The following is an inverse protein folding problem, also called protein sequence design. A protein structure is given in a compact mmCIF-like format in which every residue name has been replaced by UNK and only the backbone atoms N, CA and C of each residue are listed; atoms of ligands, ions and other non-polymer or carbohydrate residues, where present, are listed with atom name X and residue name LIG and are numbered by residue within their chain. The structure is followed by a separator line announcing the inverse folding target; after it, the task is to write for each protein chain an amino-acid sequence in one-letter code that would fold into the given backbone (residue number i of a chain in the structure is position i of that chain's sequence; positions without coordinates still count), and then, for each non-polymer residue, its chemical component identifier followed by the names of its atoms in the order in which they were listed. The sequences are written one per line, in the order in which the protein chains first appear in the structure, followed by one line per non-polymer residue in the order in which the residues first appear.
data_IF_094393339124
#
_entry.id   IF_094393339124
#
_cell.length_a   1.000
_cell.length_b   1.000
_cell.length_c   1.000
_cell.angle_alpha   90.00
_cell.angle_beta   90.00
_cell.angle_gamma   90.00
#
_symmetry.space_group_name_H-M   'P 1'
#
loop_
_entity.id
_entity.type
_entity.pdbx_description
1 polymer ?
#
# COMPACT_ATOMS: atom_id res chain seq x y z
N UNK A 1 18.87 -19.32 4.16
CA UNK A 1 18.72 -18.01 4.54
C UNK A 1 17.92 -17.48 3.37
N UNK A 2 16.74 -16.61 3.86
CA UNK A 2 15.55 -15.75 2.35
C UNK A 2 16.70 -14.85 1.80
N UNK A 3 15.69 -14.53 0.48
CA UNK A 3 16.29 -13.46 -0.22
C UNK A 3 17.05 -12.69 0.54
N UNK A 4 17.43 -11.75 0.16
CA UNK A 4 18.41 -10.32 0.58
C UNK A 4 16.80 -9.09 0.70
N UNK A 5 17.24 -8.90 1.82
CA UNK A 5 15.85 -7.61 1.80
C UNK A 5 15.87 -6.49 0.20
N UNK A 6 15.26 -5.79 -0.27
CA UNK A 6 15.23 -5.12 -1.10
C UNK A 6 15.44 -3.43 -0.46
N UNK A 7 15.49 -3.34 0.51
CA UNK A 7 15.54 -1.97 1.29
C UNK A 7 16.73 -2.62 2.65
N UNK A 8 17.21 -0.91 2.94
CA UNK A 8 18.02 -1.36 4.26
C UNK A 8 17.41 -1.43 5.13
N UNK A 9 17.57 -2.26 6.54
CA UNK A 9 16.88 -2.77 7.57
C UNK A 9 17.55 -2.36 8.82
N UNK A 10 18.09 -1.30 8.55
CA UNK A 10 19.28 -0.61 9.93
C UNK A 10 18.06 0.70 10.48
N UNK A 11 17.55 0.83 10.14
CA UNK A 11 16.61 2.00 11.02
C UNK A 11 15.50 1.62 12.26
N UNK A 12 15.10 0.01 11.85
CA UNK A 12 14.49 -0.72 13.03
C UNK A 12 15.45 -2.06 12.99
N UNK A 13 15.41 -2.33 14.43
CA UNK A 13 15.94 -4.01 14.46
C UNK A 13 15.42 -4.69 13.69
N UNK A 14 15.29 -4.94 12.11
CA UNK A 14 14.34 -5.95 11.40
C UNK A 14 15.19 -7.22 11.25
N UNK A 15 14.19 -8.24 11.64
CA UNK A 15 14.93 -9.84 11.48
C UNK A 15 13.46 -10.48 10.39
N UNK A 16 14.73 -11.55 9.34
CA UNK A 16 13.61 -11.92 8.21
C UNK A 16 13.27 -13.48 8.98
N UNK A 17 11.87 -14.14 8.78
CA UNK A 17 11.48 -14.98 9.51
C UNK A 17 10.92 -15.34 8.08
N UNK A 18 10.99 -17.12 7.56
CA UNK A 18 10.48 -17.19 6.93
C UNK A 18 9.17 -17.86 7.21
N UNK A 19 8.11 -17.60 6.42
CA UNK A 19 6.75 -18.03 6.35
C UNK A 19 6.81 -19.41 5.79
N UNK A 20 6.25 -20.32 7.14
CA UNK A 20 5.68 -21.79 7.41
C UNK A 20 4.01 -22.04 7.72
N UNK A 21 3.52 -23.50 7.25
CA UNK A 21 2.01 -23.60 7.68
C UNK A 21 2.30 -23.49 9.17
N UNK A 22 3.23 -23.17 9.88
CA UNK A 22 3.54 -22.94 11.23
C UNK A 22 2.79 -21.99 11.57
N UNK A 23 3.52 -20.27 11.00
CA UNK A 23 3.35 -19.63 11.74
C UNK A 23 2.82 -18.45 10.70
N UNK A 24 2.46 -19.07 9.50
CA UNK A 24 1.61 -18.27 8.22
C UNK A 24 0.28 -17.25 8.89
N UNK A 25 -0.86 -18.00 9.10
CA UNK A 25 -1.63 -18.07 9.87
C UNK A 25 -1.53 -16.80 10.72
N UNK A 26 -0.85 -16.73 12.08
CA UNK A 26 -0.39 -15.94 12.63
C UNK A 26 0.11 -14.24 12.58
N UNK A 27 1.17 -14.46 11.63
CA UNK A 27 1.53 -13.54 10.62
C UNK A 27 0.73 -12.75 10.10
N UNK A 28 0.05 -13.26 8.78
CA UNK A 28 -1.51 -12.63 8.49
C UNK A 28 -2.40 -12.28 9.85
N UNK A 29 -2.37 -12.36 10.45
CA UNK A 29 -3.30 -12.01 11.91
C UNK A 29 -2.80 -11.15 12.27
N UNK A 30 -1.28 -10.88 12.53
CA UNK A 30 -0.29 -9.93 13.41
C UNK A 30 -0.46 -8.65 12.56
N UNK A 31 -0.41 -8.89 10.71
CA UNK A 31 -0.03 -7.83 9.92
C UNK A 31 -0.96 -7.11 9.82
N UNK A 32 -2.89 -7.58 10.61
CA UNK A 32 -3.41 -6.88 10.46
C UNK A 32 -4.07 -6.25 11.86
N UNK A 33 -3.34 -6.78 13.31
CA UNK A 33 -3.53 -6.21 14.81
C UNK A 33 -3.11 -5.07 14.71
N UNK A 34 -4.36 -4.02 14.66
CA UNK A 34 -4.37 -2.49 14.83
C UNK A 34 -4.45 -2.45 16.28
N UNK A 35 -3.11 -1.97 16.77
CA UNK A 35 -2.60 -1.26 18.12
C UNK A 35 -3.77 -0.52 18.57
N UNK A 36 -4.67 -1.04 19.70
CA UNK A 36 -5.39 -0.41 20.42
C UNK A 36 -6.85 -0.62 19.95
N UNK A 37 -7.06 -1.32 19.01
CA UNK A 37 -8.09 -1.91 18.46
C UNK A 37 -8.16 -3.33 18.40
N UNK A 38 -7.53 -4.28 18.44
CA UNK A 38 -6.89 -5.62 18.10
C UNK A 38 -6.21 -5.94 19.40
N UNK A 39 -5.93 -7.21 19.68
CA UNK A 39 -5.25 -7.63 20.53
C UNK A 39 -3.70 -8.34 20.03
N UNK A 40 -2.60 -7.84 20.59
CA UNK A 40 -1.36 -8.77 19.43
C UNK A 40 -1.54 -9.95 19.31
N UNK A 41 -0.87 -10.60 18.52
CA UNK A 41 -0.35 -11.57 18.81
C UNK A 41 0.84 -12.12 19.20
N UNK A 42 1.13 -12.77 20.11
CA UNK A 42 2.25 -12.86 20.59
C UNK A 42 3.22 -13.94 20.13
N UNK A 43 4.09 -14.08 20.05
CA UNK A 43 5.40 -15.15 20.18
C UNK A 43 4.89 -16.27 18.79
N UNK A 44 4.93 -15.63 17.71
CA UNK A 44 4.80 -16.02 16.19
C UNK A 44 6.19 -17.12 16.58
N UNK A 45 5.49 -18.64 15.76
CA UNK A 45 6.30 -19.84 15.96
C UNK A 45 7.31 -19.10 14.97
N UNK A 46 8.39 -19.56 15.09
CA UNK A 46 10.06 -18.97 14.33
C UNK A 46 10.66 -17.81 14.63
N UNK A 47 9.38 -16.61 14.96
CA UNK A 47 10.04 -15.01 15.07
C UNK A 47 10.54 -14.92 16.76
N UNK A 48 11.05 -14.05 16.95
CA UNK A 48 11.47 -14.09 18.15
C UNK A 48 9.86 -13.85 19.00
N UNK A 49 10.15 -14.44 20.57
CA UNK A 49 9.46 -14.08 21.65
C UNK A 49 9.11 -12.44 21.63
N UNK A 50 7.74 -12.63 21.78
CA UNK A 50 6.98 -11.13 22.05
C UNK A 50 5.53 -10.65 21.31
N UNK A 51 5.13 -9.84 21.72
CA UNK A 51 3.92 -9.25 20.93
C UNK A 51 3.81 -8.52 19.69
N UNK A 52 3.56 -9.22 18.35
CA UNK A 52 3.13 -8.46 17.30
C UNK A 52 2.00 -7.91 16.81
N UNK A 53 2.14 -6.59 16.54
CA UNK A 53 0.52 -5.84 15.55
C UNK A 53 1.38 -5.44 14.29
N UNK A 54 0.28 -5.07 13.80
CA UNK A 54 0.14 -4.25 12.60
C UNK A 54 1.21 -3.32 12.42
N UNK A 55 2.28 -3.52 10.97
CA UNK A 55 2.94 -2.97 10.94
C UNK A 55 3.32 -1.57 10.11
N UNK A 56 1.61 -1.18 9.71
CA UNK A 56 1.77 0.20 9.67
C UNK A 56 1.87 0.95 10.77
N UNK A 57 1.80 0.69 12.02
CA UNK A 57 2.92 1.89 12.07
C UNK A 57 3.78 2.30 12.32
N UNK A 58 4.62 1.30 11.88
CA UNK A 58 6.41 1.90 11.84
C UNK A 58 5.99 2.09 9.99
N UNK A 59 5.21 1.52 9.28
CA UNK A 59 6.14 0.95 7.93
C UNK A 59 4.74 1.38 6.52
N UNK A 60 3.62 2.21 7.09
CA UNK A 60 2.19 2.62 6.54
C UNK A 60 2.25 2.26 5.17
N UNK A 61 2.82 2.93 4.03
CA UNK A 61 2.62 2.66 2.56
C UNK A 61 3.91 2.98 2.78
N UNK A 62 5.09 1.65 3.17
CA UNK A 62 6.25 1.43 2.84
C UNK A 62 7.35 1.97 2.43
N UNK A 63 7.37 3.63 3.11
CA UNK A 63 8.18 4.61 2.99
C UNK A 63 9.89 4.13 3.48
N UNK A 64 10.16 3.08 2.69
CA UNK A 64 11.66 2.21 2.76
C UNK A 64 12.48 2.88 2.63
N UNK A 65 14.08 2.83 2.86
CA UNK A 65 14.96 2.92 2.15
C UNK A 65 15.77 2.19 0.94
N UNK A 66 15.22 1.83 -0.33
CA UNK A 66 15.26 0.98 -1.12
C UNK A 66 16.57 1.02 -1.51
N UNK A 67 16.84 0.00 -1.96
CA UNK A 67 18.42 -0.56 -2.26
C UNK A 67 18.61 -0.63 -3.93
N UNK A 68 19.57 0.35 -4.24
CA UNK A 68 19.67 0.78 -6.03
C UNK A 68 20.56 -1.07 -6.22
N UNK A 69 19.68 -1.74 -7.11
CA UNK A 69 19.93 -3.51 -7.37
C UNK A 69 20.29 -3.60 -8.83
N UNK A 70 21.45 -4.15 -9.30
CA UNK A 70 21.48 -3.63 -10.66
C UNK A 70 21.29 -4.63 -11.61
N UNK A 71 20.41 -5.64 -11.25
CA UNK A 71 19.41 -6.35 -11.62
C UNK A 71 18.19 -6.02 -11.44
N UNK A 72 17.47 -5.31 -10.71
CA UNK A 72 16.24 -4.69 -10.59
C UNK A 72 16.65 -3.20 -9.92
N UNK A 73 16.60 -2.23 -11.20
CA UNK A 73 17.06 -0.48 -10.19
C UNK A 73 15.98 0.12 -10.05
N UNK A 74 15.06 0.12 -10.04
CA UNK A 74 13.57 0.21 -9.74
C UNK A 74 12.28 -0.49 -9.58
N UNK A 75 12.01 0.45 -7.85
CA UNK A 75 10.93 -0.35 -7.49
C UNK A 75 9.58 0.05 -8.00
N UNK A 76 9.14 -0.44 -9.01
CA UNK A 76 7.13 0.05 -9.06
C UNK A 76 6.63 -0.47 -8.07
N UNK A 77 6.02 0.68 -7.86
CA UNK A 77 5.17 0.87 -6.60
C UNK A 77 3.49 1.28 -7.05
N UNK A 78 2.54 0.43 -7.51
CA UNK A 78 0.99 0.66 -8.08
C UNK A 78 0.32 1.19 -6.36
N UNK A 79 -0.22 2.15 -5.85
CA UNK A 79 -0.70 2.87 -4.92
C UNK A 79 -1.76 3.70 -5.54
N UNK A 80 -2.95 3.54 -4.51
CA UNK A 80 -4.44 4.25 -4.89
C UNK A 80 -4.14 5.82 -4.58
N UNK A 81 -2.83 6.48 -4.18
CA UNK A 81 -2.46 7.63 -3.99
C UNK A 81 -1.00 8.19 -3.88
N UNK A 82 -0.97 9.38 -4.28
CA UNK A 82 0.23 10.16 -4.82
C UNK A 82 1.09 10.13 -3.77
N UNK A 83 0.98 9.78 -2.98
CA UNK A 83 1.95 10.23 -1.37
C UNK A 83 2.45 9.12 -0.50
N UNK A 84 3.42 8.47 -0.34
CA UNK A 84 3.74 7.98 -0.02
C UNK A 84 3.90 8.12 1.98
N UNK A 85 3.39 7.74 2.66
CA UNK A 85 3.49 7.80 4.37
C UNK A 85 3.95 7.25 4.76
N UNK A 86 5.19 7.62 5.50
CA UNK A 86 5.96 6.97 6.33
C UNK A 86 5.09 6.07 7.48
N UNK A 87 4.82 6.15 8.51
CA UNK A 87 4.11 5.65 9.49
C UNK A 87 2.30 6.48 9.45
N UNK A 88 2.23 5.51 10.18
CA UNK A 88 0.00 5.49 10.32
C UNK A 88 0.07 6.60 11.52
N UNK A 89 0.74 7.26 11.94
CA UNK A 89 0.74 8.54 12.65
C UNK A 89 1.38 9.65 12.16
N UNK A 90 1.93 9.56 11.04
CA UNK A 90 2.24 10.48 10.15
C UNK A 90 1.12 11.12 9.14
N UNK A 91 0.05 10.28 9.14
CA UNK A 91 -1.23 10.42 8.39
C UNK A 91 -2.08 12.34 8.87
N UNK A 92 -1.82 13.24 9.83
CA UNK A 92 -2.20 13.99 10.41
C UNK A 92 -1.13 15.51 10.25
N UNK A 93 -0.15 14.72 9.67
CA UNK A 93 1.15 15.75 9.16
C UNK A 93 1.78 15.87 7.55
N UNK A 94 1.44 16.90 6.95
CA UNK A 94 1.61 16.57 5.50
C UNK A 94 2.80 17.23 4.99
N UNK A 95 3.55 18.11 5.97
CA UNK A 95 4.96 18.15 5.77
C UNK A 95 5.98 16.83 5.45
N UNK A 96 5.06 15.50 5.88
CA UNK A 96 5.86 14.14 6.06
C UNK A 96 5.56 13.56 5.07
N UNK A 97 4.61 14.01 3.83
CA UNK A 97 3.93 13.61 2.65
C UNK A 97 5.00 13.73 1.38
N UNK A 98 5.99 14.39 1.63
CA UNK A 98 6.97 14.99 0.43
C UNK A 98 7.25 13.29 0.10
N UNK A 99 7.74 13.40 -0.82
CA UNK A 99 9.32 12.84 -1.52
C UNK A 99 10.48 12.61 -0.72
N UNK A 100 11.44 11.45 -0.29
CA UNK A 100 12.43 12.03 0.21
C UNK A 100 13.12 11.24 -0.63
N UNK A 101 14.92 11.17 0.22
CA UNK A 101 15.82 10.29 -0.93
C UNK A 101 15.49 9.27 -0.42
N UNK A 102 14.66 8.38 0.78
CA UNK A 102 14.06 6.94 0.77
C UNK A 102 13.88 6.54 -0.67
N UNK A 103 13.40 7.31 -1.20
CA UNK A 103 12.50 6.82 -2.15
C UNK A 103 13.00 7.34 -3.48
N UNK A 104 14.44 7.31 -3.70
CA UNK A 104 14.88 7.60 -5.14
C UNK A 104 15.01 6.91 -6.18
N UNK A 105 14.77 5.26 -5.43
CA UNK A 105 14.66 4.46 -6.30
C UNK A 105 13.26 3.77 -7.17
N UNK A 106 12.20 4.80 -6.38
CA UNK A 106 10.75 4.66 -6.36
C UNK A 106 9.94 5.03 -7.86
N UNK A 107 9.28 4.34 -8.30
CA UNK A 107 8.35 5.16 -9.36
C UNK A 107 6.94 4.51 -8.88
N UNK A 108 6.13 5.29 -8.03
CA UNK A 108 4.87 5.50 -7.55
C UNK A 108 4.08 5.43 -8.93
N UNK A 109 3.14 4.65 -9.05
CA UNK A 109 1.98 4.51 -10.22
C UNK A 109 0.72 5.11 -9.44
N UNK A 110 -0.11 6.26 -9.42
CA UNK A 110 -1.43 6.45 -8.89
C UNK A 110 -2.33 6.83 -9.86
N UNK A 111 -3.75 6.93 -9.61
CA UNK A 111 -4.81 7.42 -10.37
C UNK A 111 -4.82 8.77 -10.34
N UNK A 112 -4.72 10.15 -12.08
CA UNK A 112 -4.76 10.82 -11.49
C UNK A 112 -6.21 11.48 -10.99
N UNK A 113 -6.13 12.45 -10.44
CA UNK A 113 -6.88 12.99 -9.09
C UNK A 113 -8.45 13.29 -10.47
N UNK A 114 -8.60 14.05 -10.77
CA UNK A 114 -9.39 14.23 -12.31
C UNK A 114 -10.16 12.80 -12.43
N UNK A 115 -9.06 11.83 -12.79
CA UNK A 115 -9.76 9.98 -12.64
C UNK A 115 -10.87 10.20 -11.19
N UNK A 116 -10.21 10.06 -10.20
CA UNK A 116 -10.62 10.11 -9.42
C UNK A 116 -11.93 10.95 -8.60
N UNK A 117 -12.11 12.06 -8.94
CA UNK A 117 -13.17 12.61 -8.89
C UNK A 117 -14.88 12.32 -9.68
N UNK A 118 -14.50 11.74 -11.46
CA UNK A 118 -15.77 11.22 -12.20
C UNK A 118 -16.16 9.99 -11.36
N UNK A 119 -15.47 9.08 -10.52
CA UNK A 119 -16.04 8.11 -9.52
C UNK A 119 -17.37 8.37 -8.78
N UNK A 120 -18.03 7.68 -8.52
CA UNK A 120 -19.05 7.67 -7.49
C UNK A 120 -18.64 8.46 -6.20
N UNK A 121 -19.37 9.96 -6.06
CA UNK A 121 -19.24 10.41 -5.13
C UNK A 121 -17.91 11.30 -4.49
N UNK A 122 -17.47 11.11 -6.27
CA UNK A 122 -16.30 11.69 -6.57
C UNK A 122 -14.72 11.07 -5.72
N UNK A 123 -14.66 10.23 -5.12
CA UNK A 123 -13.68 9.90 -4.48
C UNK A 123 -13.37 8.14 -4.56
N UNK A 124 -12.36 7.65 -4.03
CA UNK A 124 -12.52 5.94 -4.35
C UNK A 124 -12.99 5.50 -3.09
N UNK A 125 -13.77 4.55 -3.35
CA UNK A 125 -14.43 3.92 -1.88
C UNK A 125 -13.86 3.61 -0.64
N UNK A 126 -14.35 4.09 0.58
CA UNK A 126 -13.84 3.80 1.65
C UNK A 126 -14.43 3.23 2.66
N UNK A 127 -14.08 3.46 4.22
CA UNK A 127 -15.07 2.76 5.05
C UNK A 127 -16.19 3.94 5.63
N UNK A 128 -16.20 5.47 5.03
CA UNK A 128 -17.16 5.90 5.41
C UNK A 128 -18.16 6.04 4.34
N UNK A 129 -18.59 5.17 3.46
CA UNK A 129 -19.57 4.40 2.59
C UNK A 129 -20.27 3.12 3.39
N UNK A 130 -20.02 2.83 4.57
CA UNK A 130 -20.74 1.85 5.40
C UNK A 130 -21.63 2.80 5.71
N UNK A 131 -21.21 4.23 6.45
CA UNK A 131 -22.22 5.11 7.26
C UNK A 131 -22.85 5.74 6.15
N UNK A 132 -22.47 6.32 5.77
CA UNK A 132 -23.21 6.90 4.24
C UNK A 132 -24.62 6.27 3.71
N UNK A 133 -24.23 4.83 3.40
CA UNK A 133 -25.57 3.96 2.67
C UNK A 133 -26.24 2.96 3.51
N UNK A 134 -25.55 2.92 4.96
CA UNK A 134 -26.23 2.30 5.88
C UNK A 134 -26.66 0.68 5.80
N UNK A 135 -27.88 0.99 5.91
CA UNK A 135 -28.83 -0.54 5.24
C UNK A 135 -29.08 -0.78 3.67
N UNK A 136 -28.77 0.37 3.23
CA UNK A 136 -28.57 0.21 1.32
C UNK A 136 -27.46 -0.48 0.60
N UNK A 137 -27.54 -1.66 1.27
CA UNK A 137 -26.25 -2.61 1.10
C UNK A 137 -26.21 -2.68 -0.76
N UNK A 138 -27.18 -2.52 -1.57
CA UNK A 138 -27.04 -2.43 -3.04
C UNK A 138 -27.06 -1.28 -3.33
N UNK A 139 -27.02 0.09 -3.03
CA UNK A 139 -26.57 1.10 -3.53
C UNK A 139 -24.96 1.20 -3.26
N UNK A 140 -24.59 0.61 -2.02
CA UNK A 140 -23.21 0.86 -1.65
C UNK A 140 -22.78 -0.83 -2.57
N UNK A 141 -22.99 -1.61 -2.65
CA UNK A 141 -22.83 -2.34 -3.93
C UNK A 141 -22.80 -1.73 -5.28
N UNK A 142 -23.96 -1.44 -5.79
CA UNK A 142 -23.24 -0.57 -6.67
C UNK A 142 -22.17 0.61 -7.16
N UNK A 143 -22.18 1.47 -5.88
CA UNK A 143 -21.24 2.20 -6.06
C UNK A 143 -19.90 1.75 -6.35
N UNK A 144 -18.89 0.65 -5.31
CA UNK A 144 -18.05 0.07 -5.01
C UNK A 144 -17.89 -0.98 -6.52
N UNK A 145 -18.82 -1.47 -6.84
CA UNK A 145 -18.61 -2.01 -8.49
C UNK A 145 -18.77 -1.32 -9.42
N UNK A 146 -19.29 -0.08 -9.85
CA UNK A 146 -18.67 0.83 -10.35
C UNK A 146 -17.25 1.82 -10.35
N UNK A 147 -16.72 1.81 -9.20
CA UNK A 147 -15.48 1.60 -8.74
C UNK A 147 -14.16 0.88 -9.39
N UNK A 148 -14.58 -0.42 -9.17
CA UNK A 148 -14.18 -1.86 -9.70
C UNK A 148 -14.28 -1.42 -10.78
N UNK A 149 -15.10 -1.16 -11.85
CA UNK A 149 -14.92 -1.71 -13.48
C UNK A 149 -14.10 -0.39 -13.98
N UNK A 150 -14.23 1.16 -13.08
CA UNK A 150 -13.45 2.03 -14.05
C UNK A 150 -11.77 1.69 -13.19
N UNK A 151 -11.40 1.25 -12.42
CA UNK A 151 -10.11 0.86 -12.25
C UNK A 151 -9.79 -0.67 -13.28
N UNK A 152 -10.27 -0.98 -13.35
CA UNK A 152 -10.25 -2.18 -14.39
C UNK A 152 -10.10 -1.82 -16.15
N UNK A 153 -11.08 -0.56 -16.48
CA UNK A 153 -10.56 0.06 -17.60
C UNK A 153 -9.39 1.03 -17.30
N UNK A 154 -9.08 1.56 -16.03
CA UNK A 154 -7.54 2.16 -15.99
C UNK A 154 -6.25 1.12 -16.75
N UNK A 155 -6.68 -0.46 -15.61
CA UNK A 155 -5.33 -1.02 -15.85
C UNK A 155 -5.70 -1.36 -17.15
N UNK A 156 -6.74 -1.89 -17.71
CA UNK A 156 -6.64 -2.08 -19.31
C UNK A 156 -6.20 -0.94 -20.25
N UNK A 157 -6.49 0.47 -20.46
CA UNK A 157 -6.38 1.51 -20.78
C UNK A 157 -4.16 1.37 -20.58
N UNK A 158 -3.85 1.19 -19.45
CA UNK A 158 -2.25 0.92 -18.98
C UNK A 158 -1.77 -0.27 -19.61
N UNK A 159 -2.34 -1.34 -19.86
CA UNK A 159 -1.91 -2.71 -20.34
C UNK A 159 -1.62 -2.20 -22.53
N UNK A 160 -2.43 -1.53 -22.87
CA UNK A 160 -2.23 -1.22 -24.01
C UNK A 160 -1.63 -0.50 -24.20
N UNK A 161 -1.38 0.94 -23.69
CA UNK A 161 -0.09 1.53 -23.73
C UNK A 161 1.20 1.25 -23.51
N UNK A 162 1.61 -0.11 -22.52
CA UNK A 162 2.73 -1.00 -22.47
C UNK A 162 3.22 -1.88 -23.66
N UNK A 163 1.88 -2.26 -24.61
CA UNK A 163 2.21 -2.96 -25.87
C UNK A 163 2.88 -1.54 -26.43
N UNK A 164 2.01 -0.82 -26.77
CA UNK A 164 2.10 0.18 -27.44
C UNK A 164 2.99 1.82 -27.17
N UNK A 165 3.73 1.93 -26.66
CA UNK A 165 3.90 3.33 -26.11
C UNK A 165 3.80 4.19 -26.60
N UNK A 166 3.08 5.22 -26.26
CA UNK A 166 3.39 6.66 -26.78
C UNK A 166 3.72 8.02 -25.86
N UNK A 167 5.01 7.83 -26.02
CA UNK A 167 5.25 9.34 -24.89
C UNK A 167 4.93 10.43 -24.94
N UNK A 168 4.02 10.82 -25.98
CA UNK A 168 3.75 11.95 -26.17
C UNK A 168 2.18 12.20 -25.80
N UNK A 169 1.75 10.61 -24.52
CA UNK A 169 0.68 11.03 -23.89
C UNK A 169 1.07 11.02 -22.37
N UNK A 170 2.69 11.31 -22.30
CA UNK A 170 3.26 11.29 -20.69
C UNK A 170 3.57 12.70 -20.73
N UNK A 171 2.42 13.34 -19.35
CA UNK A 171 2.72 14.45 -19.23
C UNK A 171 3.76 15.21 -17.97
N UNK A 172 3.80 16.51 -17.96
CA UNK A 172 4.67 17.21 -16.71
C UNK A 172 3.33 16.74 -15.44
N UNK A 173 4.24 16.70 -14.28
CA UNK A 173 3.03 16.21 -13.06
C UNK A 173 2.90 17.76 -12.23
#
# INVERSE_FOLDING_TARGET
AGAPLPFDGTDLPTRQVPLTDANFMQALQASCSIPFVLRPVGDIAGAPSGMYWDGGITDYHLHLHYRHRKDAPIVLYPHFQRAVVPGWLDKAWRRRHRATPALDWMVLLAPGPDWVRKLPNGKLPDRTDFSRYGQDVQARARVWNTAVAEAQRLADEWAHWLERPDLRQVQDL
#
